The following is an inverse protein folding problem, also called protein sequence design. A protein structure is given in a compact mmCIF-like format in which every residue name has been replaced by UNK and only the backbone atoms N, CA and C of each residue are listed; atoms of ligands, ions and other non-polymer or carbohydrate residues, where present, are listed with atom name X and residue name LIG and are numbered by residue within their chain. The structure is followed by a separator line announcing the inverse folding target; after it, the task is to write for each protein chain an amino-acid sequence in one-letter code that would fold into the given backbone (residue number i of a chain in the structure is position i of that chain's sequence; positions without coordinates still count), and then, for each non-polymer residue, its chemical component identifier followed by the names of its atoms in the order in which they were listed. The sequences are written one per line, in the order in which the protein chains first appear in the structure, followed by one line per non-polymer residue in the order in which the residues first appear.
data_IF_387262171548
#
_entry.id   IF_387262171548
#
_cell.length_a   1.000
_cell.length_b   1.000
_cell.length_c   1.000
_cell.angle_alpha   90.00
_cell.angle_beta   90.00
_cell.angle_gamma   90.00
#
_symmetry.space_group_name_H-M   'P 1'
#
loop_
_entity.id
_entity.type
_entity.pdbx_description
1 polymer ?
#
# COMPACT_ATOMS: atom_id res chain seq x y z
N UNK A 1 -47.79 -51.31 -71.22
CA UNK A 1 -46.93 -51.10 -70.34
C UNK A 1 -47.35 -49.90 -69.92
N UNK A 2 -48.13 -49.82 -68.76
CA UNK A 2 -48.75 -48.25 -68.05
C UNK A 2 -47.47 -47.28 -67.82
N UNK A 3 -47.17 -46.26 -68.47
CA UNK A 3 -46.07 -45.21 -67.81
C UNK A 3 -46.95 -44.63 -66.33
N UNK A 4 -46.92 -44.70 -65.32
CA UNK A 4 -47.27 -43.59 -64.59
C UNK A 4 -46.38 -42.47 -64.32
N UNK A 5 -47.87 -41.08 -64.97
CA UNK A 5 -47.30 -39.69 -65.05
C UNK A 5 -46.10 -39.13 -63.81
N UNK A 6 -44.78 -38.80 -64.04
CA UNK A 6 -44.09 -38.50 -63.33
C UNK A 6 -44.39 -37.61 -62.47
N UNK A 7 -45.64 -36.64 -62.46
CA UNK A 7 -45.83 -35.30 -62.33
C UNK A 7 -47.49 -35.90 -61.29
N UNK A 8 -47.54 -35.11 -59.91
CA UNK A 8 -48.82 -35.46 -59.21
C UNK A 8 -49.66 -34.10 -58.74
N UNK A 9 -51.04 -33.60 -58.78
CA UNK A 9 -50.99 -33.11 -58.33
C UNK A 9 -50.78 -32.11 -57.25
N UNK A 10 -50.48 -32.88 -56.17
CA UNK A 10 -49.49 -32.44 -55.28
C UNK A 10 -48.62 -31.59 -56.08
N UNK A 11 -47.70 -31.57 -56.79
CA UNK A 11 -46.73 -31.22 -57.53
C UNK A 11 -47.36 -29.92 -58.24
N UNK A 12 -48.34 -30.17 -59.07
CA UNK A 12 -48.34 -29.63 -60.32
C UNK A 12 -49.39 -28.25 -59.88
N UNK A 13 -50.50 -28.96 -58.91
CA UNK A 13 -51.22 -27.40 -58.52
C UNK A 13 -50.17 -26.34 -57.67
N UNK A 14 -49.56 -26.33 -56.69
CA UNK A 14 -48.89 -25.46 -56.77
C UNK A 14 -48.11 -24.58 -57.71
N UNK A 15 -47.30 -25.42 -58.65
CA UNK A 15 -46.70 -24.90 -59.34
C UNK A 15 -47.60 -24.26 -60.24
N UNK A 16 -48.84 -24.46 -60.79
CA UNK A 16 -49.87 -23.39 -61.38
C UNK A 16 -50.54 -22.49 -60.63
N UNK A 17 -50.25 -22.54 -59.52
CA UNK A 17 -50.51 -21.34 -58.21
C UNK A 17 -49.08 -20.38 -58.29
N UNK A 18 -48.37 -21.04 -57.88
CA UNK A 18 -46.97 -19.90 -58.44
C UNK A 18 -46.56 -19.10 -59.41
N UNK A 19 -47.59 -19.84 -60.65
CA UNK A 19 -47.00 -18.78 -62.40
C UNK A 19 -48.59 -17.78 -61.95
N UNK A 20 -49.22 -18.05 -60.88
CA UNK A 20 -51.08 -17.07 -61.05
C UNK A 20 -51.83 -17.55 -61.51
N UNK A 21 -51.82 -19.03 -62.13
CA UNK A 21 -53.25 -19.69 -62.64
C UNK A 21 -54.22 -19.92 -61.58
N UNK A 22 -55.59 -19.71 -61.47
CA UNK A 22 -56.44 -20.09 -60.68
C UNK A 22 -56.74 -21.09 -60.70
N UNK A 23 -56.59 -22.18 -59.83
CA UNK A 23 -56.65 -24.02 -59.97
C UNK A 23 -58.39 -24.45 -58.99
N UNK A 24 -59.37 -23.45 -58.83
CA UNK A 24 -60.31 -23.46 -58.50
C UNK A 24 -60.05 -24.83 -57.02
N UNK A 25 -59.23 -25.37 -56.65
CA UNK A 25 -58.92 -26.62 -56.14
C UNK A 25 -59.67 -27.71 -57.12
N UNK A 26 -59.25 -27.99 -57.76
CA UNK A 26 -59.95 -28.58 -59.11
C UNK A 26 -58.51 -29.93 -59.27
N UNK A 27 -58.84 -30.97 -59.23
CA UNK A 27 -57.52 -32.00 -59.63
C UNK A 27 -57.53 -32.32 -61.06
N UNK A 28 -55.92 -32.12 -61.58
CA UNK A 28 -55.57 -32.34 -62.67
C UNK A 28 -55.12 -33.48 -63.04
N UNK A 29 -54.93 -35.06 -61.99
CA UNK A 29 -54.65 -36.04 -62.05
C UNK A 29 -55.48 -36.76 -63.71
N UNK A 30 -56.60 -36.73 -63.99
CA UNK A 30 -57.68 -37.57 -65.24
C UNK A 30 -56.76 -36.67 -66.71
N UNK A 31 -55.90 -35.06 -66.80
CA UNK A 31 -55.23 -34.73 -67.31
C UNK A 31 -53.69 -34.99 -67.69
N UNK A 32 -53.33 -35.34 -66.20
CA UNK A 32 -51.94 -36.29 -66.25
C UNK A 32 -51.64 -37.11 -66.36
N UNK A 33 -52.88 -38.14 -66.16
CA UNK A 33 -52.75 -39.49 -66.47
C UNK A 33 -52.93 -39.99 -68.02
N UNK A 34 -53.26 -38.99 -68.57
CA UNK A 34 -54.05 -39.14 -70.13
C UNK A 34 -52.71 -39.36 -71.34
N UNK A 35 -52.54 -40.05 -71.89
CA UNK A 35 -51.26 -39.80 -72.41
C UNK A 35 -51.35 -39.04 -73.84
N UNK A 36 -52.38 -38.52 -73.92
CA UNK A 36 -52.90 -37.29 -75.32
C UNK A 36 -52.05 -36.00 -74.50
N UNK A 37 -52.11 -35.95 -73.32
CA UNK A 37 -51.69 -34.63 -72.37
C UNK A 37 -50.72 -34.48 -71.72
N UNK A 38 -50.31 -35.94 -70.92
CA UNK A 38 -49.25 -36.36 -70.38
C UNK A 38 -47.85 -35.50 -70.44
N UNK A 39 -47.55 -35.62 -71.86
CA UNK A 39 -46.41 -35.05 -72.11
C UNK A 39 -46.58 -33.66 -72.37
N UNK A 40 -47.26 -32.89 -72.69
CA UNK A 40 -46.99 -31.74 -72.83
C UNK A 40 -47.18 -30.97 -71.58
N UNK A 41 -47.64 -31.52 -70.89
CA UNK A 41 -47.94 -30.85 -69.04
C UNK A 41 -46.58 -31.16 -68.21
N UNK A 42 -46.19 -32.39 -68.59
CA UNK A 42 -45.02 -32.45 -68.34
C UNK A 42 -43.76 -31.71 -68.94
N UNK A 43 -43.76 -31.47 -69.95
CA UNK A 43 -42.64 -30.12 -70.31
C UNK A 43 -43.12 -29.02 -69.83
N UNK A 44 -44.30 -28.64 -69.64
CA UNK A 44 -44.90 -27.17 -69.32
C UNK A 44 -44.07 -26.82 -67.77
N UNK A 45 -44.24 -27.73 -66.87
CA UNK A 45 -43.75 -28.10 -65.55
C UNK A 45 -42.15 -28.00 -65.43
N UNK A 46 -42.14 -28.78 -66.16
CA UNK A 46 -40.32 -28.83 -65.98
C UNK A 46 -39.44 -27.33 -66.79
N UNK A 47 -40.44 -26.46 -67.90
CA UNK A 47 -39.48 -25.72 -68.83
C UNK A 47 -40.76 -24.16 -68.49
N UNK A 48 -41.68 -23.81 -67.82
CA UNK A 48 -42.09 -22.82 -67.28
C UNK A 48 -41.71 -22.47 -66.05
N UNK A 49 -41.39 -21.10 -65.79
CA UNK A 49 -41.53 -20.99 -63.91
C UNK A 49 -41.88 -19.08 -64.65
N UNK A 50 -41.91 -18.75 -63.28
CA UNK A 50 -42.54 -17.21 -62.91
C UNK A 50 -42.25 -15.89 -63.52
N UNK A 51 -40.72 -16.57 -64.58
CA UNK A 51 -39.51 -15.64 -65.12
C UNK A 51 -40.79 -15.57 -66.81
N UNK A 52 -41.18 -16.91 -67.66
CA UNK A 52 -40.99 -17.64 -68.53
C UNK A 52 -42.81 -17.17 -68.88
N UNK A 53 -43.46 -16.74 -67.96
CA UNK A 53 -45.06 -16.65 -67.94
C UNK A 53 -45.44 -15.36 -67.74
N UNK A 54 -45.95 -15.11 -69.14
CA UNK A 54 -46.21 -14.06 -69.15
C UNK A 54 -47.25 -13.76 -68.29
N UNK A 55 -47.34 -12.49 -67.45
CA UNK A 55 -48.62 -12.17 -66.45
C UNK A 55 -49.60 -11.06 -67.13
N UNK A 56 -50.54 -10.65 -66.62
CA UNK A 56 -51.22 -9.71 -67.16
C UNK A 56 -50.72 -8.20 -67.01
N UNK A 57 -49.42 -8.14 -65.88
CA UNK A 57 -48.72 -6.81 -65.85
C UNK A 57 -47.62 -6.59 -66.77
N UNK A 58 -47.15 -7.62 -66.56
CA UNK A 58 -45.75 -7.69 -68.18
C UNK A 58 -46.78 -7.60 -68.99
N UNK A 59 -47.51 -7.97 -69.65
CA UNK A 59 -48.84 -8.10 -70.88
C UNK A 59 -49.14 -6.16 -70.85
N UNK A 60 -49.32 -5.62 -69.84
CA UNK A 60 -49.66 -4.25 -69.99
C UNK A 60 -48.50 -3.22 -70.26
N UNK A 61 -47.53 -3.97 -69.22
CA UNK A 61 -45.86 -3.33 -69.80
C UNK A 61 -45.52 -2.88 -71.19
N UNK A 62 -45.65 -4.45 -71.57
CA UNK A 62 -45.21 -4.57 -73.19
C UNK A 62 -46.51 -3.47 -73.82
N UNK A 63 -47.33 -3.84 -73.96
CA UNK A 63 -48.57 -2.70 -74.70
C UNK A 63 -47.85 -1.35 -74.28
N UNK A 64 -47.72 -0.69 -72.90
CA UNK A 64 -47.39 0.56 -73.54
C UNK A 64 -45.52 0.88 -73.56
N UNK A 65 -45.05 -0.05 -73.43
CA UNK A 65 -43.57 -0.15 -74.28
C UNK A 65 -43.83 0.14 -75.87
N UNK A 66 -44.68 -0.94 -76.46
CA UNK A 66 -45.22 -0.60 -77.96
C UNK A 66 -45.71 0.61 -78.15
N UNK A 67 -46.92 1.21 -77.18
CA UNK A 67 -47.70 2.50 -77.25
C UNK A 67 -46.30 3.58 -77.29
N UNK A 68 -45.47 3.54 -76.41
CA UNK A 68 -44.27 4.65 -76.59
C UNK A 68 -43.53 4.29 -77.80
N UNK A 69 -43.47 3.25 -78.47
CA UNK A 69 -42.58 3.31 -79.53
C UNK A 69 -41.01 2.85 -79.50
N UNK A 70 -40.92 2.84 -77.91
CA UNK A 70 -39.12 2.23 -77.52
C UNK A 70 -39.50 0.68 -77.56
N UNK A 71 -40.22 -0.06 -78.07
CA UNK A 71 -40.00 -1.43 -78.40
C UNK A 71 -38.49 -1.53 -79.28
N UNK A 72 -37.72 -2.21 -78.77
CA UNK A 72 -36.48 -2.68 -79.22
C UNK A 72 -36.37 -3.83 -80.05
N UNK A 73 -35.85 -4.06 -80.62
CA UNK A 73 -35.98 -5.58 -81.16
C UNK A 73 -34.58 -6.43 -80.55
N UNK A 74 -35.12 -7.57 -80.34
CA UNK A 74 -34.02 -8.45 -79.57
C UNK A 74 -32.59 -8.17 -79.65
N UNK A 75 -31.82 -7.92 -80.69
CA UNK A 75 -31.10 -7.63 -80.74
C UNK A 75 -30.22 -6.33 -80.01
N UNK A 76 -31.16 -4.88 -80.45
CA UNK A 76 -31.11 -4.15 -80.10
C UNK A 76 -30.98 -3.86 -78.43
N UNK A 77 -32.11 -5.03 -77.64
CA UNK A 77 -32.09 -4.69 -76.45
C UNK A 77 -30.76 -5.78 -76.07
N UNK A 78 -30.27 -6.98 -76.35
CA UNK A 78 -29.21 -7.36 -76.14
C UNK A 78 -28.07 -6.57 -76.16
N UNK A 79 -27.56 -5.83 -77.00
CA UNK A 79 -26.51 -4.85 -77.36
C UNK A 79 -26.97 -3.84 -75.90
N UNK A 80 -28.18 -3.38 -76.01
CA UNK A 80 -28.29 -2.15 -74.47
C UNK A 80 -28.13 -2.76 -73.34
N UNK A 81 -28.34 -4.46 -73.03
CA UNK A 81 -28.58 -5.41 -71.89
C UNK A 81 -26.69 -5.17 -71.60
N UNK A 82 -25.82 -5.57 -72.58
CA UNK A 82 -24.48 -5.49 -72.85
C UNK A 82 -23.68 -4.49 -71.75
N UNK A 83 -24.60 -2.85 -73.24
CA UNK A 83 -23.65 -2.05 -73.01
C UNK A 83 -23.87 -1.49 -71.23
N UNK A 84 -25.33 -1.38 -70.43
CA UNK A 84 -25.37 -1.20 -69.53
C UNK A 84 -24.50 -2.59 -68.52
N UNK A 85 -24.39 -3.56 -68.56
CA UNK A 85 -23.44 -4.27 -67.93
C UNK A 85 -21.44 -3.97 -68.10
N UNK A 86 -21.31 -3.81 -68.89
CA UNK A 86 -20.33 -2.90 -69.36
C UNK A 86 -19.82 -1.77 -68.60
N UNK A 87 -21.23 -1.19 -68.22
CA UNK A 87 -20.74 0.58 -67.58
C UNK A 87 -21.06 -0.36 -65.84
N UNK A 88 -21.73 -1.16 -65.43
CA UNK A 88 -22.37 -1.14 -63.92
C UNK A 88 -21.50 -2.77 -64.06
N UNK A 89 -20.75 -2.85 -63.92
CA UNK A 89 -19.79 -4.14 -63.79
C UNK A 89 -20.32 -4.82 -62.25
N UNK A 90 -20.92 -6.33 -62.17
CA UNK A 90 -21.73 -6.77 -60.89
C UNK A 90 -23.36 -6.45 -60.59
N UNK A 91 -23.66 -5.78 -61.88
CA UNK A 91 -25.36 -5.62 -61.65
C UNK A 91 -25.91 -6.89 -61.87
N UNK A 92 -26.53 -7.59 -60.96
CA UNK A 92 -27.21 -9.13 -61.40
C UNK A 92 -28.98 -8.64 -61.69
N UNK A 93 -28.56 -9.13 -63.15
CA UNK A 93 -29.88 -9.33 -64.06
C UNK A 93 -31.19 -9.54 -63.40
N UNK A 94 -32.18 -9.50 -63.96
CA UNK A 94 -33.61 -10.41 -63.18
C UNK A 94 -33.60 -11.56 -64.18
N UNK A 95 -33.56 -12.60 -63.35
CA UNK A 95 -33.56 -13.77 -63.87
C UNK A 95 -32.37 -14.92 -63.68
N UNK A 96 -30.76 -14.25 -63.53
CA UNK A 96 -30.11 -14.36 -62.56
C UNK A 96 -30.00 -15.20 -61.16
N UNK A 97 -30.90 -16.17 -60.85
CA UNK A 97 -30.85 -16.47 -59.59
C UNK A 97 -29.55 -16.61 -58.72
N UNK A 98 -28.22 -17.01 -59.29
CA UNK A 98 -27.08 -17.27 -58.62
C UNK A 98 -26.58 -16.12 -58.59
N UNK A 99 -26.32 -15.11 -59.48
CA UNK A 99 -25.77 -13.88 -59.26
C UNK A 99 -26.67 -13.14 -58.28
N UNK A 100 -28.07 -13.33 -58.19
CA UNK A 100 -29.01 -12.39 -56.94
C UNK A 100 -28.22 -12.40 -55.75
N UNK A 101 -28.47 -14.42 -55.80
CA UNK A 101 -28.13 -14.98 -54.67
C UNK A 101 -26.68 -14.63 -53.83
N UNK A 102 -25.41 -14.42 -54.62
CA UNK A 102 -24.42 -13.79 -54.17
C UNK A 102 -24.26 -12.76 -53.34
N UNK A 103 -25.17 -11.87 -54.25
CA UNK A 103 -24.69 -10.36 -54.35
C UNK A 103 -26.31 -10.15 -52.62
N UNK A 104 -27.05 -11.16 -52.39
CA UNK A 104 -27.70 -10.91 -51.30
C UNK A 104 -26.52 -11.38 -49.95
N UNK A 105 -25.78 -12.22 -50.19
CA UNK A 105 -24.94 -12.89 -49.01
C UNK A 105 -23.98 -12.02 -49.01
N UNK A 106 -23.38 -11.45 -49.91
CA UNK A 106 -22.58 -10.35 -49.85
C UNK A 106 -22.90 -9.33 -49.49
N UNK A 107 -24.48 -8.67 -49.35
CA UNK A 107 -24.46 -7.55 -48.22
C UNK A 107 -24.97 -7.96 -47.23
N UNK A 108 -25.13 -9.37 -46.79
CA UNK A 108 -25.56 -9.75 -45.34
C UNK A 108 -24.15 -9.82 -44.46
N UNK A 109 -22.92 -10.71 -45.28
CA UNK A 109 -22.23 -10.22 -44.75
C UNK A 109 -21.33 -9.30 -44.91
N UNK A 110 -21.77 -7.50 -45.42
CA UNK A 110 -21.19 -6.28 -44.95
C UNK A 110 -21.95 -5.73 -44.08
N UNK A 111 -23.52 -6.23 -43.73
CA UNK A 111 -23.78 -5.96 -42.66
C UNK A 111 -23.49 -6.21 -41.21
N UNK A 112 -23.08 -7.58 -41.05
CA UNK A 112 -22.47 -8.23 -40.06
C UNK A 112 -21.06 -7.40 -39.98
N UNK A 113 -20.30 -6.98 -41.27
CA UNK A 113 -18.78 -6.66 -40.60
C UNK A 113 -19.19 -5.10 -40.39
N UNK A 114 -20.54 -3.97 -40.47
CA UNK A 114 -20.95 -3.22 -39.96
C UNK A 114 -21.16 -2.95 -38.67
N UNK A 115 -22.16 -4.50 -38.09
CA UNK A 115 -22.53 -4.56 -37.01
C UNK A 115 -21.04 -4.57 -35.84
N UNK A 116 -19.98 -5.28 -36.40
CA UNK A 116 -18.91 -5.66 -35.96
C UNK A 116 -18.08 -4.49 -35.39
N UNK A 117 -17.93 -3.50 -36.73
CA UNK A 117 -17.55 -2.24 -36.53
C UNK A 117 -18.11 -1.17 -35.38
N UNK A 118 -19.67 -1.14 -35.35
CA UNK A 118 -19.95 -0.29 -34.71
C UNK A 118 -19.95 -0.50 -33.31
N UNK A 119 -19.86 -2.08 -32.93
CA UNK A 119 -19.55 -2.47 -31.35
C UNK A 119 -18.20 -2.30 -31.02
N UNK A 120 -17.27 -2.15 -32.04
CA UNK A 120 -15.76 -1.55 -31.79
C UNK A 120 -15.31 -0.38 -31.00
N UNK A 121 -16.17 0.69 -32.19
CA UNK A 121 -16.97 1.83 -31.88
C UNK A 121 -17.18 2.17 -30.78
N UNK A 122 -17.90 1.47 -30.24
CA UNK A 122 -18.48 1.65 -28.58
C UNK A 122 -17.38 1.40 -28.07
N UNK A 123 -16.97 0.44 -27.48
CA UNK A 123 -15.84 -0.33 -27.18
C UNK A 123 -14.98 1.18 -26.93
N UNK A 124 -14.53 1.31 -28.34
CA UNK A 124 -13.11 2.51 -27.91
C UNK A 124 -13.86 3.76 -27.25
N UNK A 125 -15.17 3.95 -27.33
CA UNK A 125 -15.41 5.09 -26.84
C UNK A 125 -15.65 4.86 -25.21
N UNK A 126 -15.97 4.00 -24.66
CA UNK A 126 -15.95 3.83 -23.59
C UNK A 126 -14.44 3.53 -22.52
N UNK A 127 -13.69 3.03 -23.25
CA UNK A 127 -12.10 3.64 -22.94
C UNK A 127 -11.67 4.41 -22.64
N UNK A 128 -12.05 5.59 -24.34
CA UNK A 128 -11.94 6.64 -24.18
C UNK A 128 -12.16 7.41 -22.56
N UNK A 129 -13.62 7.38 -22.63
CA UNK A 129 -13.98 8.11 -20.99
C UNK A 129 -13.59 7.61 -19.87
N UNK A 130 -13.33 6.21 -19.82
CA UNK A 130 -12.51 5.60 -18.94
C UNK A 130 -10.91 5.99 -18.47
N UNK A 131 -10.04 6.49 -19.62
CA UNK A 131 -9.30 6.90 -19.91
C UNK A 131 -9.14 8.91 -18.89
N UNK A 132 -10.09 9.49 -19.99
CA UNK A 132 -10.29 10.91 -19.05
C UNK A 132 -10.93 10.89 -17.55
N UNK A 133 -11.43 10.10 -17.15
CA UNK A 133 -11.55 9.70 -15.69
C UNK A 133 -10.61 9.48 -15.03
N UNK A 134 -9.59 8.79 -15.14
CA UNK A 134 -8.37 8.39 -14.55
C UNK A 134 -7.63 9.41 -14.82
N UNK A 135 -7.81 10.02 -16.32
CA UNK A 135 -6.86 11.16 -15.98
C UNK A 135 -7.04 12.11 -14.81
N UNK A 136 -8.33 12.67 -14.66
CA UNK A 136 -9.00 13.84 -13.93
C UNK A 136 -8.07 13.18 -12.64
N UNK A 137 -8.61 12.10 -12.40
CA UNK A 137 -8.16 11.29 -10.74
C UNK A 137 -6.48 11.92 -10.73
N UNK A 138 -6.11 11.31 -11.16
CA UNK A 138 -4.47 11.54 -11.41
C UNK A 138 -4.23 13.11 -11.24
N UNK A 139 -4.85 13.95 -12.01
CA UNK A 139 -4.35 15.40 -11.80
C UNK A 139 -5.04 15.91 -10.57
N UNK A 140 -6.01 15.53 -10.15
CA UNK A 140 -6.10 15.47 -8.03
C UNK A 140 -5.11 15.18 -7.20
N UNK A 141 -4.68 13.95 -7.61
CA UNK A 141 -3.44 13.58 -6.37
C UNK A 141 -2.18 14.59 -6.78
N UNK A 142 -1.75 14.86 -8.28
CA UNK A 142 -0.72 15.23 -8.39
C UNK A 142 -1.27 16.71 -7.53
N UNK A 143 -2.32 17.49 -7.86
CA UNK A 143 -2.40 18.88 -7.03
C UNK A 143 -2.52 18.54 -6.06
N UNK A 144 -3.10 17.71 -4.79
CA UNK A 144 -3.15 17.03 -3.61
C UNK A 144 -1.20 17.08 -3.11
N UNK A 145 -0.55 16.23 -4.23
CA UNK A 145 0.92 16.01 -3.26
C UNK A 145 1.62 17.64 -3.76
N UNK A 146 1.27 18.28 -4.30
CA UNK A 146 2.09 19.64 -4.58
C UNK A 146 1.70 20.68 -3.51
N UNK A 147 0.30 20.34 -3.14
CA UNK A 147 -0.57 21.24 -1.85
C UNK A 147 0.66 20.72 -0.54
N UNK A 148 0.63 19.14 -0.37
CA UNK A 148 1.41 18.97 0.65
C UNK A 148 2.82 19.41 0.76
N UNK A 149 3.41 19.11 -0.43
CA UNK A 149 4.95 19.81 -0.74
C UNK A 149 5.20 21.43 -0.45
N UNK A 150 4.11 21.84 -0.77
CA UNK A 150 4.31 23.00 -0.04
C UNK A 150 3.98 23.97 1.00
N UNK A 151 3.53 22.53 1.78
CA UNK A 151 2.90 22.74 3.09
C UNK A 151 4.74 22.23 3.92
N UNK A 152 4.98 21.14 3.34
CA UNK A 152 6.58 21.11 4.10
C UNK A 152 7.11 21.44 3.97
N UNK A 153 8.00 22.42 2.83
CA UNK A 153 8.40 23.86 2.60
C UNK A 153 8.19 24.96 3.68
N UNK A 154 6.94 24.68 3.79
CA UNK A 154 6.49 26.07 5.22
C UNK A 154 6.77 25.61 6.55
N UNK A 155 6.75 24.20 6.50
CA UNK A 155 6.78 23.96 8.11
C UNK A 155 8.50 23.84 8.01
N UNK A 156 9.21 23.20 7.76
CA UNK A 156 10.80 23.18 7.65
C UNK A 156 11.41 24.85 7.51
N UNK A 157 10.73 25.60 6.86
CA UNK A 157 11.17 27.21 6.90
C UNK A 157 10.59 27.62 8.30
N UNK A 158 9.26 27.07 9.28
CA UNK A 158 9.09 27.71 10.03
C UNK A 158 9.63 26.80 11.49
N UNK A 159 10.16 25.86 11.40
CA UNK A 159 10.80 25.09 12.33
C UNK A 159 12.50 25.55 12.40
N UNK A 160 12.88 25.79 11.14
CA UNK A 160 14.06 26.60 10.57
C UNK A 160 14.34 27.81 11.78
N UNK A 161 13.46 28.42 11.58
CA UNK A 161 13.38 30.08 12.74
C UNK A 161 12.86 29.72 13.75
N UNK A 162 12.31 28.55 14.27
CA UNK A 162 12.31 28.21 15.60
C UNK A 162 13.50 27.30 16.05
N UNK A 163 14.26 26.86 15.39
CA UNK A 163 15.57 26.28 15.80
C UNK A 163 17.20 27.09 15.94
N UNK A 164 16.72 28.34 15.29
CA UNK A 164 17.17 29.77 15.02
C UNK A 164 16.70 30.51 16.32
N UNK A 165 15.89 30.23 16.71
CA UNK A 165 15.16 31.21 18.33
C UNK A 165 15.76 30.29 19.39
N UNK A 166 15.72 29.09 19.71
CA UNK A 166 16.28 28.40 20.28
C UNK A 166 17.33 28.40 20.56
N UNK A 167 18.36 28.25 19.37
CA UNK A 167 19.86 28.56 19.16
C UNK A 167 20.24 29.81 20.42
N UNK A 168 19.55 30.88 20.06
CA UNK A 168 19.50 32.55 20.61
C UNK A 168 19.04 31.95 22.05
N UNK A 169 18.28 31.56 22.62
CA UNK A 169 17.99 31.69 24.07
C UNK A 169 18.61 30.75 24.91
N UNK A 170 19.31 29.54 24.18
CA UNK A 170 20.59 28.64 24.92
C UNK A 170 21.53 29.41 24.86
N UNK A 171 22.18 30.57 23.67
CA UNK A 171 23.52 31.59 24.06
C UNK A 171 23.24 32.56 25.26
N UNK A 172 21.81 32.94 25.08
CA UNK A 172 21.83 33.75 26.44
C UNK A 172 22.04 32.96 27.84
N UNK A 173 21.18 31.65 27.91
CA UNK A 173 21.23 31.25 29.26
C UNK A 173 22.60 30.97 29.60
N UNK A 174 23.39 29.92 28.43
CA UNK A 174 24.84 29.81 28.67
C UNK A 174 25.71 31.09 28.99
N UNK A 175 25.27 32.29 28.42
CA UNK A 175 26.15 33.88 28.94
C UNK A 175 25.90 34.05 30.59
N UNK A 176 24.50 33.95 30.59
CA UNK A 176 23.78 34.23 32.32
C UNK A 176 24.60 33.43 33.14
N UNK A 177 24.38 31.93 32.60
CA UNK A 177 25.40 30.87 33.64
C UNK A 177 26.70 31.50 33.65
N UNK A 178 27.65 31.54 32.64
CA UNK A 178 29.29 31.92 32.90
C UNK A 178 28.96 33.39 33.64
N UNK A 179 28.37 34.59 33.77
CA UNK A 179 28.18 35.47 34.69
C UNK A 179 28.25 34.82 36.03
N UNK A 180 27.14 34.33 36.58
CA UNK A 180 26.70 34.06 37.49
C UNK A 180 28.09 32.80 38.35
N UNK A 181 28.87 32.35 37.19
CA UNK A 181 29.70 31.66 37.70
C UNK A 181 31.33 32.51 38.00
N UNK A 182 31.32 33.49 36.93
CA UNK A 182 32.33 34.29 37.34
C UNK A 182 31.64 35.23 38.90
N UNK A 183 30.23 35.89 39.09
CA UNK A 183 30.32 36.34 40.48
C UNK A 183 30.62 35.59 41.47
N UNK A 184 30.14 34.19 41.45
CA UNK A 184 30.44 33.38 42.28
C UNK A 184 32.38 32.94 43.30
N UNK A 185 33.03 32.81 41.66
CA UNK A 185 34.58 33.08 42.15
C UNK A 185 35.05 34.06 42.36
N UNK A 186 34.18 35.32 42.09
CA UNK A 186 34.82 36.75 42.40
C UNK A 186 34.54 36.89 43.83
N UNK A 187 33.19 36.25 44.50
CA UNK A 187 33.06 36.20 46.10
C UNK A 187 33.93 34.97 46.47
N UNK A 188 34.20 34.24 45.68
CA UNK A 188 35.00 33.47 46.58
C UNK A 188 36.23 33.81 46.79
N UNK A 189 37.09 34.42 45.67
CA UNK A 189 38.83 35.02 45.86
C UNK A 189 38.81 36.37 46.75
N UNK A 190 37.22 37.12 46.61
CA UNK A 190 37.35 37.66 48.17
C UNK A 190 36.98 37.37 49.30
N UNK A 191 36.65 36.10 49.55
CA UNK A 191 36.59 35.46 51.03
C UNK A 191 37.60 34.94 51.40
N UNK A 192 38.99 35.20 50.90
CA UNK A 192 39.93 35.12 51.52
C UNK A 192 40.68 36.24 52.21
N UNK A 193 39.93 37.30 52.11
CA UNK A 193 40.50 38.98 52.74
C UNK A 193 39.31 39.71 53.98
N UNK A 194 37.91 38.85 53.94
CA UNK A 194 36.72 39.53 54.58
C UNK A 194 36.53 37.83 55.91
N UNK A 195 36.54 38.44 56.60
CA UNK A 195 35.99 37.25 57.68
C UNK A 195 34.73 36.95 57.60
N UNK A 196 33.79 37.98 57.87
CA UNK A 196 32.52 37.82 57.60
C UNK A 196 31.90 37.35 56.71
N UNK A 197 33.03 37.36 55.30
CA UNK A 197 32.07 36.89 54.13
C UNK A 197 32.68 34.95 54.26
N UNK A 198 33.54 35.10 54.82
CA UNK A 198 33.87 33.17 54.98
C UNK A 198 33.23 32.49 55.80
N UNK A 199 32.34 33.53 57.23
CA UNK A 199 31.75 32.28 57.71
C UNK A 199 30.39 32.73 57.30
N UNK A 200 29.73 32.88 56.71
CA UNK A 200 28.36 33.11 55.79
C UNK A 200 28.48 31.97 54.95
N UNK A 201 29.56 31.69 53.66
CA UNK A 201 30.04 30.89 53.36
C UNK A 201 30.13 29.91 53.55
N UNK A 202 30.52 29.46 55.30
CA UNK A 202 31.09 28.13 55.87
C UNK A 202 29.34 27.82 56.45
N UNK A 203 28.79 28.56 57.31
CA UNK A 203 27.59 28.28 57.97
C UNK A 203 26.12 28.42 56.90
N UNK A 204 26.29 28.79 55.65
CA UNK A 204 25.10 28.81 54.35
C UNK A 204 25.85 28.16 53.24
N UNK A 205 26.72 27.56 53.35
CA UNK A 205 27.32 26.48 52.81
C UNK A 205 26.41 25.71 52.07
N UNK A 206 26.74 25.57 50.19
CA UNK A 206 25.90 24.93 49.58
C UNK A 206 25.03 23.31 49.52
N UNK A 207 25.86 22.59 50.99
CA UNK A 207 25.28 21.43 51.49
C UNK A 207 24.06 20.90 51.70
N UNK A 208 23.25 22.31 52.10
CA UNK A 208 21.73 21.70 52.31
C UNK A 208 21.03 21.61 51.00
N UNK A 209 21.59 23.09 50.12
CA UNK A 209 20.66 23.09 48.99
C UNK A 209 21.24 21.84 48.12
N UNK A 210 22.59 21.56 48.06
CA UNK A 210 23.29 20.44 47.59
C UNK A 210 22.25 18.91 48.11
N UNK A 211 21.77 18.61 49.18
CA UNK A 211 21.47 17.58 49.99
C UNK A 211 19.77 17.35 49.43
N UNK A 212 18.94 19.34 49.70
CA UNK A 212 17.80 19.15 48.78
C UNK A 212 17.66 18.74 47.00
N UNK A 213 19.07 19.45 46.32
CA UNK A 213 19.32 19.02 45.36
C UNK A 213 18.84 17.51 45.10
N UNK A 214 19.55 16.62 45.76
CA UNK A 214 19.99 15.07 45.89
C UNK A 214 18.76 14.21 45.76
N UNK A 215 17.78 15.26 47.28
CA UNK A 215 16.33 14.51 47.55
C UNK A 215 15.59 14.79 46.28
N UNK A 216 16.23 15.50 45.79
CA UNK A 216 14.64 15.78 44.33
C UNK A 216 15.46 15.16 43.33
N UNK A 217 16.36 15.01 43.12
CA UNK A 217 17.06 14.27 41.92
C UNK A 217 16.41 12.55 42.56
N UNK A 218 16.95 12.10 43.50
CA UNK A 218 15.96 10.67 43.91
C UNK A 218 14.87 10.60 43.95
N UNK A 219 14.07 11.57 44.12
CA UNK A 219 12.53 11.60 43.74
C UNK A 219 12.03 11.78 42.68
N UNK A 220 12.76 12.21 41.51
CA UNK A 220 12.55 12.80 40.06
C UNK A 220 13.10 11.26 39.00
N UNK A 221 14.59 10.47 39.48
CA UNK A 221 14.80 9.05 39.51
C UNK A 221 13.86 8.41 39.22
N UNK A 222 13.47 8.06 40.79
CA UNK A 222 12.47 6.78 41.38
C UNK A 222 10.99 6.98 40.67
N UNK A 223 10.44 8.32 40.22
CA UNK A 223 9.71 8.61 39.87
C UNK A 223 9.52 8.45 38.06
N UNK A 224 10.83 8.74 37.56
CA UNK A 224 10.63 8.18 36.15
C UNK A 224 11.29 6.78 36.50
N UNK A 225 11.28 6.04 37.26
CA UNK A 225 12.00 4.49 36.75
C UNK A 225 10.27 3.91 36.78
N UNK A 226 9.71 4.39 38.23
CA UNK A 226 8.32 3.99 38.32
C UNK A 226 7.17 4.19 37.03
N UNK A 227 7.76 5.49 36.44
CA UNK A 227 6.49 5.96 35.37
C UNK A 227 7.04 5.41 33.81
N UNK A 228 7.95 5.13 33.71
CA UNK A 228 9.02 4.24 32.39
C UNK A 228 8.68 2.76 32.59
N UNK A 229 8.86 2.04 33.64
CA UNK A 229 9.24 0.61 33.83
C UNK A 229 7.60 -0.23 34.34
N UNK A 230 6.87 0.38 35.50
CA UNK A 230 5.99 -0.04 35.88
C UNK A 230 4.28 0.31 34.65
N UNK A 231 4.37 1.70 34.06
CA UNK A 231 3.66 1.91 32.94
C UNK A 231 3.25 1.20 32.16
N UNK A 232 4.59 0.40 31.65
CA UNK A 232 5.20 0.05 30.60
C UNK A 232 4.12 -1.71 30.51
N UNK A 233 4.37 -2.41 31.87
CA UNK A 233 3.67 -3.55 32.06
C UNK A 233 1.98 -3.66 31.11
N UNK A 234 1.49 -2.12 31.80
CA UNK A 234 -0.12 -2.58 31.63
C UNK A 234 -0.26 -1.77 30.30
N UNK A 235 0.72 -0.94 29.67
CA UNK A 235 0.74 -0.70 27.91
C UNK A 235 1.06 -2.15 27.26
N UNK A 236 1.87 -2.99 27.07
CA UNK A 236 2.11 -4.18 26.64
C UNK A 236 1.34 -4.79 26.94
N UNK A 237 0.25 -4.64 27.62
CA UNK A 237 -0.83 -6.05 28.04
C UNK A 237 -2.14 -5.94 27.34
N UNK A 238 -1.96 -4.48 26.76
CA UNK A 238 -2.91 -3.14 26.22
C UNK A 238 -2.86 -3.85 24.49
N UNK A 239 -1.20 -3.53 24.47
CA UNK A 239 -0.99 -3.99 22.98
C UNK A 239 -1.03 -5.40 22.74
N UNK A 240 -0.62 -6.37 23.56
CA UNK A 240 -1.02 -8.00 23.16
C UNK A 240 -2.07 -8.15 23.01
N UNK A 241 -2.95 -7.36 23.97
CA UNK A 241 -4.38 -7.69 23.80
C UNK A 241 -5.23 -7.30 22.29
N UNK A 242 -4.74 -6.02 21.88
CA UNK A 242 -5.21 -5.83 20.64
C UNK A 242 -4.80 -6.55 19.25
N UNK A 243 -3.16 -6.73 19.60
CA UNK A 243 -2.52 -8.08 18.84
C UNK A 243 -3.73 -9.15 18.66
N UNK A 244 -4.06 -9.78 19.58
CA UNK A 244 -4.55 -11.20 20.13
C UNK A 244 -5.98 -10.59 18.87
N UNK A 245 -6.51 -9.43 19.39
CA UNK A 245 -7.90 -9.59 18.64
C UNK A 245 -8.08 -9.34 17.85
N UNK A 246 -6.73 -8.69 17.03
CA UNK A 246 -6.65 -8.45 15.21
C UNK A 246 -6.07 -10.03 14.60
N UNK A 247 -5.29 -10.52 15.52
CA UNK A 247 -5.16 -12.03 15.01
C UNK A 247 -6.21 -13.35 14.98
N UNK A 248 -7.36 -12.87 15.73
CA UNK A 248 -8.72 -13.39 16.12
C UNK A 248 -9.35 -13.38 14.32
N UNK A 249 -9.80 -11.73 14.79
CA UNK A 249 -10.24 -11.34 13.70
C UNK A 249 -9.86 -11.97 11.90
N UNK A 250 -8.74 -11.76 11.96
CA UNK A 250 -7.63 -11.85 11.06
C UNK A 250 -8.03 -13.70 10.62
N UNK A 251 -8.05 -14.25 11.40
CA UNK A 251 -8.46 -15.90 11.53
C UNK A 251 -9.91 -15.86 11.12
N UNK A 252 -11.11 -14.85 11.55
CA UNK A 252 -12.43 -15.57 11.31
C UNK A 252 -12.67 -14.95 9.35
N UNK A 253 -12.11 -13.42 9.33
CA UNK A 253 -12.00 -13.46 7.83
C UNK A 253 -11.77 -14.10 6.99
N UNK A 254 -10.66 -15.04 7.52
CA UNK A 254 -9.96 -16.30 6.75
C UNK A 254 -10.42 -17.60 6.47
N UNK A 255 -11.62 -18.13 7.48
CA UNK A 255 -12.48 -19.01 7.42
C UNK A 255 -13.20 -18.56 6.62
N UNK A 256 -13.86 -17.28 6.55
CA UNK A 256 -14.70 -16.88 5.59
C UNK A 256 -14.25 -16.54 4.13
N UNK A 257 -13.46 -16.21 3.90
CA UNK A 257 -12.46 -16.32 2.65
C UNK A 257 -12.28 -17.72 1.69
N UNK A 258 -11.69 -18.75 2.53
CA UNK A 258 -11.68 -20.11 2.59
C UNK A 258 -13.34 -21.00 1.84
N UNK A 259 -13.97 -20.20 2.97
CA UNK A 259 -15.31 -20.77 2.51
C UNK A 259 -15.99 -20.32 1.46
N UNK A 260 -15.95 -18.89 0.56
CA UNK A 260 -16.23 -18.30 -0.26
C UNK A 260 -15.48 -18.83 -1.73
N UNK A 261 -14.19 -19.17 -0.96
CA UNK A 261 -13.12 -19.34 -2.09
C UNK A 261 -13.94 -21.26 -2.74
N UNK A 262 -14.26 -21.85 -2.03
CA UNK A 262 -14.94 -23.19 -1.75
C UNK A 262 -16.07 -23.64 -2.53
N UNK A 263 -17.00 -22.16 -2.42
CA UNK A 263 -18.42 -21.86 -3.43
C UNK A 263 -18.20 -21.43 -4.51
N UNK A 264 -16.98 -21.07 -4.71
CA UNK A 264 -16.61 -20.31 -5.82
C UNK A 264 -16.24 -21.26 -6.64
N UNK A 265 -15.19 -21.85 -6.47
CA UNK A 265 -14.88 -23.33 -7.12
C UNK A 265 -16.20 -24.21 -7.47
N UNK A 266 -17.00 -24.74 -7.04
CA UNK A 266 -18.14 -25.51 -6.61
C UNK A 266 -19.32 -24.69 -7.78
N UNK A 267 -19.45 -23.60 -7.84
CA UNK A 267 -20.27 -22.79 -8.83
C UNK A 267 -19.00 -22.69 -9.92
N UNK A 268 -17.88 -22.92 -10.29
CA UNK A 268 -17.29 -22.72 -11.59
C UNK A 268 -17.53 -24.07 -11.88
N UNK A 269 -17.13 -24.99 -11.33
CA UNK A 269 -17.69 -26.50 -11.27
C UNK A 269 -18.79 -26.99 -12.01
N UNK A 270 -19.90 -26.05 -11.49
CA UNK A 270 -20.91 -26.28 -11.75
C UNK A 270 -21.46 -25.73 -13.14
N UNK A 271 -21.41 -24.73 -13.40
CA UNK A 271 -21.05 -23.76 -14.83
C UNK A 271 -20.39 -24.62 -15.76
N UNK A 272 -19.01 -25.02 -15.60
CA UNK A 272 -18.60 -25.63 -16.70
C UNK A 272 -18.99 -26.84 -16.93
N UNK A 273 -19.65 -27.61 -15.76
CA UNK A 273 -20.52 -29.13 -16.41
C UNK A 273 -22.00 -28.50 -16.68
N UNK A 274 -22.28 -27.35 -16.58
CA UNK A 274 -23.47 -27.12 -17.51
C UNK A 274 -22.99 -26.73 -19.08
N UNK A 275 -21.96 -26.02 -18.92
CA UNK A 275 -21.25 -25.36 -20.79
C UNK A 275 -21.17 -26.87 -21.18
N UNK A 276 -20.56 -28.09 -20.36
CA UNK A 276 -20.18 -29.02 -21.61
C UNK A 276 -21.49 -30.23 -21.89
N UNK A 277 -22.29 -30.11 -20.94
CA UNK A 277 -23.52 -31.03 -21.62
C UNK A 277 -24.25 -29.70 -22.41
N UNK A 278 -24.44 -28.73 -22.46
CA UNK A 278 -24.84 -27.69 -23.68
C UNK A 278 -24.10 -28.23 -24.74
N UNK A 279 -22.92 -28.07 -24.78
CA UNK A 279 -21.91 -28.37 -26.23
C UNK A 279 -22.43 -29.65 -26.54
N UNK A 280 -22.11 -30.65 -25.44
CA UNK A 280 -22.92 -32.37 -25.98
C UNK A 280 -24.20 -32.46 -26.46
N UNK A 281 -24.98 -31.58 -26.11
CA UNK A 281 -26.52 -31.34 -27.04
C UNK A 281 -26.48 -30.39 -28.10
N UNK A 282 -25.93 -29.80 -28.19
CA UNK A 282 -25.69 -28.84 -29.41
C UNK A 282 -24.72 -30.12 -30.51
N UNK A 283 -23.70 -30.54 -30.51
CA UNK A 283 -22.79 -31.25 -31.20
C UNK A 283 -23.47 -33.00 -31.37
N UNK A 284 -24.58 -32.88 -30.44
CA UNK A 284 -25.02 -34.32 -30.57
C UNK A 284 -26.34 -34.70 -30.94
N UNK A 285 -27.10 -33.61 -31.11
CA UNK A 285 -28.81 -33.79 -31.38
C UNK A 285 -28.92 -34.59 -32.36
N UNK A 286 -28.47 -34.89 -33.79
CA UNK A 286 -28.44 -35.47 -34.76
C UNK A 286 -27.57 -36.66 -35.47
N UNK A 287 -27.03 -37.37 -34.02
CA UNK A 287 -26.04 -38.61 -34.58
C UNK A 287 -26.27 -39.84 -35.52
N UNK A 288 -25.97 -39.84 -36.58
CA UNK A 288 -26.56 -41.29 -36.93
C UNK A 288 -25.85 -42.59 -36.20
N UNK A 289 -26.97 -43.86 -35.82
CA UNK A 289 -26.84 -44.61 -35.41
C UNK A 289 -25.03 -45.67 -35.70
N UNK A 290 -24.80 -45.26 -36.40
CA UNK A 290 -23.55 -45.65 -37.04
C UNK A 290 -22.23 -44.78 -36.09
N UNK A 291 -22.08 -43.73 -35.78
CA UNK A 291 -21.35 -43.19 -35.27
C UNK A 291 -21.32 -43.01 -33.93
N UNK A 292 -22.22 -43.30 -33.20
CA UNK A 292 -22.31 -43.35 -31.75
C UNK A 292 -20.95 -44.38 -30.76
N UNK A 293 -20.45 -44.91 -31.62
CA UNK A 293 -19.31 -45.49 -30.83
C UNK A 293 -18.05 -44.44 -30.91
N UNK A 294 -18.12 -43.76 -32.17
CA UNK A 294 -16.61 -42.60 -32.08
C UNK A 294 -17.25 -41.64 -31.56
N UNK A 295 -18.21 -41.11 -31.46
CA UNK A 295 -19.14 -39.88 -30.95
C UNK A 295 -18.56 -40.09 -29.32
N UNK A 296 -19.16 -41.39 -28.59
CA UNK A 296 -18.86 -41.87 -27.16
C UNK A 296 -17.47 -42.10 -27.35
N UNK A 297 -16.65 -42.47 -27.63
CA UNK A 297 -14.93 -42.41 -27.48
C UNK A 297 -14.29 -40.92 -27.38
N UNK A 298 -14.90 -39.86 -28.73
CA UNK A 298 -14.44 -38.49 -28.41
C UNK A 298 -14.90 -37.58 -27.10
N UNK A 299 -16.18 -38.11 -26.87
CA UNK A 299 -16.65 -37.34 -25.48
C UNK A 299 -16.07 -38.38 -23.94
N UNK A 300 -15.94 -39.40 -24.21
CA UNK A 300 -14.70 -39.70 -23.07
C UNK A 300 -13.41 -39.34 -23.21
N UNK A 301 -12.74 -38.95 -24.20
CA UNK A 301 -11.68 -38.72 -24.31
C UNK A 301 -11.80 -36.88 -23.41
N UNK A 302 -12.99 -36.08 -23.83
CA UNK A 302 -13.27 -34.67 -23.30
C UNK A 302 -13.43 -34.90 -21.84
N UNK A 303 -14.14 -35.84 -21.36
CA UNK A 303 -14.16 -35.72 -20.32
C UNK A 303 -13.01 -36.32 -19.10
N UNK A 304 -12.42 -37.10 -19.59
CA UNK A 304 -10.94 -37.66 -19.18
C UNK A 304 -10.06 -36.30 -19.03
N UNK A 305 -9.95 -35.36 -20.16
CA UNK A 305 -9.14 -34.35 -20.55
C UNK A 305 -9.80 -33.19 -19.14
N UNK A 306 -10.89 -33.43 -19.07
CA UNK A 306 -11.59 -32.64 -17.77
C UNK A 306 -11.21 -32.61 -16.61
N UNK A 307 -10.98 -33.80 -16.34
CA UNK A 307 -10.91 -34.62 -14.81
C UNK A 307 -9.08 -34.00 -14.78
N UNK A 308 -8.27 -34.10 -15.75
CA UNK A 308 -7.23 -34.21 -16.14
C UNK A 308 -7.03 -32.60 -15.38
N UNK A 309 -7.59 -31.57 -15.94
CA UNK A 309 -7.60 -29.89 -15.79
C UNK A 309 -7.88 -29.75 -14.08
N UNK A 310 -9.24 -30.70 -14.05
CA UNK A 310 -9.47 -30.38 -12.35
C UNK A 310 -8.65 -30.50 -11.61
N UNK A 311 -7.46 -31.53 -11.42
CA UNK A 311 -6.66 -32.19 -10.72
C UNK A 311 -5.35 -31.35 -10.83
N UNK A 312 -5.32 -30.76 -11.73
CA UNK A 312 -4.20 -29.45 -12.08
C UNK A 312 -4.70 -28.51 -11.46
N UNK A 313 -5.95 -27.93 -11.22
CA UNK A 313 -6.23 -27.04 -10.78
C UNK A 313 -6.13 -27.16 -9.35
N UNK A 314 -6.68 -28.05 -8.90
CA UNK A 314 -6.51 -28.95 -7.46
C UNK A 314 -5.20 -28.36 -6.66
N UNK A 315 -4.35 -28.97 -7.61
CA UNK A 315 -2.73 -29.28 -6.75
C UNK A 315 -3.12 -27.57 -7.32
N UNK A 316 -2.90 -26.84 -7.94
CA UNK A 316 -2.50 -25.06 -8.19
C UNK A 316 -3.04 -24.51 -6.66
N UNK A 317 -4.14 -24.42 -6.65
CA UNK A 317 -4.90 -24.20 -5.17
C UNK A 317 -4.67 -24.39 -4.09
N UNK A 318 -3.92 -26.00 -4.42
CA UNK A 318 -3.49 -26.37 -3.01
C UNK A 318 -1.67 -25.74 -2.67
N UNK A 319 -1.06 -25.51 -3.72
CA UNK A 319 0.12 -24.93 -3.47
C UNK A 319 0.09 -23.13 -3.25
N UNK A 320 -1.10 -22.48 -3.99
CA UNK A 320 -1.20 -21.06 -3.60
C UNK A 320 -1.38 -20.88 -2.40
N UNK A 321 -2.14 -22.05 -1.93
CA UNK A 321 -2.72 -21.68 -0.02
C UNK A 321 -1.40 -22.31 0.52
N UNK A 322 -0.93 -22.94 0.42
CA UNK A 322 1.10 -23.21 0.69
C UNK A 322 1.60 -22.14 0.69
N UNK A 323 1.93 -21.38 -0.23
CA UNK A 323 2.68 -20.00 -0.46
C UNK A 323 1.83 -18.72 0.48
N UNK A 324 0.83 -19.29 0.42
CA UNK A 324 0.09 -18.08 1.78
C UNK A 324 0.09 -18.21 2.90
N UNK A 325 0.21 -19.26 3.25
CA UNK A 325 -0.03 -19.29 4.52
C UNK A 325 1.95 -19.28 4.94
N UNK A 326 3.26 -19.75 4.25
CA UNK A 326 4.28 -19.51 4.48
C UNK A 326 4.18 -18.11 4.42
N UNK A 327 3.95 -16.74 3.53
CA UNK A 327 4.53 -15.55 3.39
C UNK A 327 3.63 -14.94 4.36
N UNK A 328 2.69 -15.37 5.19
CA UNK A 328 1.41 -15.00 6.39
C UNK A 328 2.57 -15.20 7.43
N UNK A 329 2.94 -16.67 7.78
CA UNK A 329 3.91 -16.99 9.15
C UNK A 329 5.16 -16.22 9.03
N UNK A 330 5.71 -16.18 7.75
CA UNK A 330 6.97 -15.26 7.46
C UNK A 330 7.29 -13.61 8.21
N UNK A 331 5.45 -13.31 7.03
CA UNK A 331 5.77 -11.72 7.54
C UNK A 331 5.51 -11.99 9.64
N UNK A 332 4.42 -12.70 10.16
CA UNK A 332 3.89 -12.29 11.20
C UNK A 332 5.56 -12.48 12.09
N UNK A 333 6.50 -13.71 11.69
CA UNK A 333 8.10 -13.55 12.54
C UNK A 333 8.54 -12.35 12.34
N UNK A 334 8.88 -11.47 11.15
CA UNK A 334 9.26 -10.91 11.04
C UNK A 334 8.81 -9.11 11.82
N UNK A 335 7.29 -8.88 11.92
CA UNK A 335 6.64 -8.23 12.83
C UNK A 335 6.76 -8.29 14.11
N UNK A 336 6.92 -9.37 14.64
CA UNK A 336 7.36 -9.90 15.62
C UNK A 336 9.00 -9.46 16.47
N UNK A 337 9.76 -9.67 15.29
CA UNK A 337 10.74 -9.66 15.37
C UNK A 337 11.44 -8.12 15.82
N UNK A 338 10.67 -7.76 14.50
CA UNK A 338 10.99 -5.89 14.82
C UNK A 338 10.63 -5.45 15.65
N UNK A 339 9.60 -5.37 16.42
CA UNK A 339 8.87 -4.92 17.42
C UNK A 339 9.50 -5.22 18.51
N UNK A 340 10.29 -6.38 18.86
CA UNK A 340 10.66 -6.93 19.93
C UNK A 340 12.16 -6.05 19.55
N UNK A 341 12.84 -6.10 18.77
CA UNK A 341 14.24 -4.87 18.40
C UNK A 341 13.73 -3.63 18.64
N UNK A 342 12.52 -2.90 18.20
CA UNK A 342 12.37 -1.57 18.32
C UNK A 342 11.91 -1.63 19.83
N UNK A 343 11.69 -2.48 20.59
CA UNK A 343 11.55 -2.79 22.07
C UNK A 343 12.85 -2.11 22.94
N UNK A 344 13.82 -3.33 22.75
CA UNK A 344 15.47 -3.96 22.89
C UNK A 344 16.32 -2.58 22.51
N UNK A 345 15.89 -1.61 21.64
CA UNK A 345 16.39 -0.48 21.25
C UNK A 345 15.97 0.97 22.14
N UNK A 346 14.82 0.81 22.43
CA UNK A 346 14.17 1.69 23.39
C UNK A 346 14.68 1.38 24.63
N UNK A 347 15.30 0.61 25.31
CA UNK A 347 15.15 -0.19 26.36
C UNK A 347 17.02 0.45 26.23
N UNK A 348 17.87 0.44 25.56
CA UNK A 348 19.29 0.45 25.57
C UNK A 348 18.88 1.91 25.76
N UNK A 349 18.14 3.10 24.61
CA UNK A 349 18.54 3.95 24.85
C UNK A 349 18.18 4.81 26.32
N UNK A 350 17.04 4.10 27.19
CA UNK A 350 16.73 4.50 28.17
C UNK A 350 18.14 4.38 28.91
N UNK A 351 18.54 3.34 28.61
CA UNK A 351 19.61 2.55 30.03
C UNK A 351 20.64 3.67 29.76
N UNK A 352 20.99 4.04 28.38
CA UNK A 352 22.10 4.57 28.14
C UNK A 352 21.71 5.95 28.65
N UNK A 353 20.97 6.33 28.46
CA UNK A 353 20.70 7.94 28.92
C UNK A 353 20.57 7.89 31.00
N UNK A 354 20.30 6.99 31.22
CA UNK A 354 20.48 7.04 32.93
C UNK A 354 21.76 6.55 33.29
N UNK A 355 22.78 6.04 32.63
CA UNK A 355 23.99 6.05 33.15
C UNK A 355 24.46 7.56 32.77
N UNK A 356 24.22 7.95 31.63
CA UNK A 356 25.22 9.23 30.73
C UNK A 356 24.55 10.11 32.23
N UNK A 357 23.33 10.17 32.70
CA UNK A 357 23.03 11.54 34.02
C UNK A 357 23.24 10.43 35.22
N UNK A 358 23.80 9.50 35.56
CA UNK A 358 24.02 9.28 37.34
C UNK A 358 25.51 8.96 36.99
N UNK A 359 26.11 8.64 35.93
CA UNK A 359 27.86 9.04 36.18
C UNK A 359 28.45 9.99 36.55
N UNK A 360 27.94 11.27 36.02
CA UNK A 360 28.65 12.56 36.21
C UNK A 360 28.20 12.52 37.79
N UNK A 361 26.86 12.22 38.27
CA UNK A 361 25.96 12.73 39.69
C UNK A 361 26.80 11.53 40.43
N UNK A 362 26.93 10.29 40.86
CA UNK A 362 28.09 9.57 41.51
C UNK A 362 29.81 10.38 41.52
N UNK A 363 30.29 10.67 40.41
CA UNK A 363 31.65 11.30 40.35
C UNK A 363 31.32 12.79 41.28
N UNK A 364 30.45 13.29 41.35
CA UNK A 364 30.32 14.39 42.15
C UNK A 364 29.97 14.31 43.39
N UNK A 365 29.57 13.24 43.43
CA UNK A 365 29.22 12.53 45.25
C UNK A 365 30.34 12.22 45.80
N UNK A 366 31.00 11.17 44.94
CA UNK A 366 32.55 10.97 44.92
C UNK A 366 33.48 12.07 45.46
N UNK A 367 33.13 12.58 44.73
CA UNK A 367 34.00 14.04 44.81
C UNK A 367 33.69 14.84 46.08
N UNK A 368 32.57 15.28 46.86
CA UNK A 368 32.44 16.00 47.50
C UNK A 368 32.56 15.25 49.03
N UNK A 369 32.38 13.93 48.70
CA UNK A 369 32.52 13.23 50.08
C UNK A 369 34.20 12.94 50.31
N UNK A 370 35.19 13.29 49.34
CA UNK A 370 36.68 13.32 48.92
C UNK A 370 36.53 14.34 49.67
N UNK A 371 36.22 15.36 49.19
CA UNK A 371 36.16 16.95 49.66
C UNK A 371 36.13 17.09 50.96
N UNK A 372 34.81 16.35 51.45
CA UNK A 372 34.78 16.71 52.74
C UNK A 372 35.64 15.44 54.40
N UNK A 373 35.63 14.95 53.60
CA UNK A 373 36.79 13.32 54.17
C UNK A 373 38.39 14.26 54.60
N UNK A 374 38.64 15.23 53.29
CA UNK A 374 40.06 15.67 53.32
C UNK A 374 40.14 17.10 54.59
N UNK A 375 38.77 17.62 54.83
CA UNK A 375 38.60 19.15 55.37
C UNK A 375 38.26 19.12 56.33
N UNK A 376 37.88 17.42 56.65
CA UNK A 376 37.47 16.62 58.47
C UNK A 376 39.11 16.14 58.90
N UNK A 377 39.94 15.94 58.72
CA UNK A 377 41.42 15.77 58.04
C UNK A 377 42.04 16.84 58.55
N UNK A 378 42.27 18.19 57.90
CA UNK A 378 42.80 19.17 58.04
C UNK A 378 41.84 19.67 59.57
N UNK A 379 40.41 19.82 59.88
CA UNK A 379 39.95 20.11 60.74
C UNK A 379 40.67 19.49 61.76
N UNK A 380 41.15 17.83 62.22
CA UNK A 380 41.46 17.10 62.93
C UNK A 380 42.86 17.24 63.38
N UNK A 381 44.02 17.91 62.06
CA UNK A 381 44.44 18.26 62.50
C UNK A 381 45.02 19.64 63.32
N UNK A 382 44.11 20.57 62.91
CA UNK A 382 44.02 22.07 63.76
C UNK A 382 43.70 21.40 65.23
N UNK A 383 42.53 20.82 65.24
CA UNK A 383 42.46 20.12 66.74
C UNK A 383 43.36 19.60 67.66
N UNK A 384 44.61 18.74 66.74
CA UNK A 384 45.15 17.98 67.22
C UNK A 384 46.65 19.19 68.08
N UNK A 385 46.74 20.39 67.10
CA UNK A 385 47.63 21.26 67.34
C UNK A 385 47.25 22.39 68.44
N UNK A 386 45.85 22.79 68.42
CA UNK A 386 45.07 23.29 69.53
C UNK A 386 45.06 23.09 70.67
N UNK A 387 45.20 21.35 70.56
CA UNK A 387 45.08 20.51 72.03
C UNK A 387 46.81 20.17 72.44
N UNK A 388 47.63 20.07 71.27
CA UNK A 388 49.27 20.28 71.80
C UNK A 388 49.62 22.01 72.16
N UNK A 389 48.72 23.28 71.98
CA UNK A 389 49.03 24.31 72.19
C UNK A 389 48.80 24.06 73.95
N UNK A 390 47.55 23.85 73.91
CA UNK A 390 46.73 23.89 74.83
C UNK A 390 47.52 23.00 76.33
N UNK A 391 48.08 22.01 76.09
CA UNK A 391 48.75 20.76 76.71
C UNK A 391 50.26 21.68 77.18
N UNK A 392 51.10 22.73 76.32
CA UNK A 392 52.10 23.60 75.83
C UNK A 392 51.70 24.69 77.15
N UNK A 393 50.46 25.08 76.93
CA UNK A 393 50.26 26.04 78.01
C UNK A 393 50.06 25.86 79.25
N UNK A 394 49.24 24.69 79.33
CA UNK A 394 49.11 24.52 80.90
C UNK A 394 50.58 23.45 81.64
N UNK A 395 51.46 22.75 80.58
CA UNK A 395 52.89 22.80 80.95
C UNK A 395 53.52 23.75 81.55
N UNK A 396 53.18 25.09 80.70
CA UNK A 396 54.11 26.17 81.06
C UNK A 396 53.63 27.12 82.17
N UNK A 397 52.37 26.77 82.69
CA UNK A 397 51.56 27.21 83.76
C UNK A 397 51.63 26.54 85.10
N UNK A 398 52.30 24.99 84.87
CA UNK A 398 52.40 24.14 85.86
C UNK A 398 53.81 24.40 86.32
N UNK A 399 54.92 24.64 85.32
CA UNK A 399 56.49 25.25 85.78
C UNK A 399 56.92 26.75 86.33
N UNK A 400 55.26 27.85 86.18
CA UNK A 400 55.46 28.98 86.68
C UNK A 400 54.79 28.97 88.67
N UNK A 401 54.68 27.69 89.00
CA UNK A 401 54.45 27.40 90.10
C UNK A 401 55.49 26.89 91.62
N UNK A 402 56.40 26.47 90.45
CA UNK A 402 58.01 26.15 90.86
C UNK A 402 59.22 27.04 90.65
N UNK A 403 59.53 28.23 90.73
CA UNK A 403 60.61 28.90 91.59
C UNK A 403 60.62 30.49 91.80
N UNK A 404 60.91 30.81 92.57
CA UNK A 404 60.99 32.34 92.77
C UNK A 404 62.33 32.66 93.05
N UNK A 405 63.22 32.75 91.76
CA UNK A 405 64.73 33.68 92.06
C UNK A 405 64.49 34.71 91.34
N UNK A 406 65.30 36.08 91.75
CA UNK A 406 65.61 37.21 91.31
C UNK A 406 66.89 37.06 89.88
N UNK A 407 66.34 37.87 89.26
CA UNK A 407 66.96 38.47 87.96
C UNK A 407 68.90 38.91 87.95
N UNK A 408 69.41 39.94 87.07
CA UNK A 408 69.37 39.65 85.45
C UNK A 408 70.87 40.10 85.02
N UNK A 409 70.99 40.48 83.65
CA UNK A 409 70.69 41.02 82.44
C UNK A 409 72.34 40.44 81.63
N UNK A 410 71.80 40.77 80.13
CA UNK A 410 72.46 41.20 79.26
C UNK A 410 72.33 40.60 77.72
N UNK A 411 71.54 40.60 76.80
CA UNK A 411 71.77 41.75 75.49
C UNK A 411 72.40 41.20 74.70
N UNK A 412 72.27 40.29 73.09
CA UNK A 412 71.97 40.94 72.04
C UNK A 412 71.76 40.43 70.86
N UNK A 413 71.21 41.20 70.00
CA UNK A 413 70.18 40.94 68.53
C UNK A 413 71.09 40.12 67.73
N UNK A 414 70.65 39.71 66.91
CA UNK A 414 70.57 39.17 65.63
C UNK A 414 69.93 37.94 64.60
N UNK A 415 68.94 37.88 64.22
CA UNK A 415 68.42 38.32 62.45
C UNK A 415 68.86 36.61 61.58
N UNK A 416 68.17 36.78 60.45
CA UNK A 416 67.82 35.78 59.41
C UNK A 416 67.66 34.10 59.11
N UNK A 417 66.79 33.80 59.15
CA UNK A 417 66.76 33.21 57.65
C UNK A 417 66.72 31.83 56.94
N UNK A 418 65.77 31.09 56.82
CA UNK A 418 65.22 29.78 56.02
C UNK A 418 66.24 28.67 56.12
N UNK A 419 65.17 27.81 55.78
CA UNK A 419 65.54 26.91 54.53
C UNK A 419 65.51 25.36 54.98
N UNK A 420 64.69 24.57 54.52
CA UNK A 420 64.87 23.21 54.14
C UNK A 420 63.98 21.84 54.74
N UNK A 421 63.07 21.25 54.82
CA UNK A 421 63.41 20.08 54.19
C UNK A 421 61.89 19.02 54.10
N UNK A 422 62.26 18.40 52.82
CA UNK A 422 61.14 17.61 52.82
C UNK A 422 59.48 17.72 52.40
N UNK A 423 58.96 16.94 51.16
CA UNK A 423 60.17 16.30 50.13
C UNK A 423 59.22 15.75 49.33
N UNK A 424 59.46 14.97 48.36
CA UNK A 424 59.13 15.15 47.09
C UNK A 424 58.02 13.42 47.21
N UNK A 425 56.86 13.64 46.11
CA UNK A 425 56.14 12.36 45.97
C UNK A 425 55.03 13.00 44.85
N UNK A 426 55.07 13.10 43.52
CA UNK A 426 54.57 12.48 42.60
C UNK A 426 53.20 11.44 42.81
N UNK A 427 52.43 11.61 41.73
CA UNK A 427 51.04 11.00 40.86
C UNK A 427 50.70 11.84 40.20
N UNK A 428 51.13 12.23 39.14
CA UNK A 428 50.27 11.35 38.17
C UNK A 428 48.84 12.21 37.53
N UNK A 429 48.84 12.73 36.23
CA UNK A 429 47.57 13.29 34.87
C UNK A 429 47.28 11.95 35.08
N UNK A 430 46.16 12.15 33.91
CA UNK A 430 45.82 11.31 32.81
C UNK A 430 45.37 12.30 32.00
N UNK A 431 45.86 12.56 30.52
CA UNK A 431 44.80 13.35 29.68
C UNK A 431 43.98 12.07 28.97
N UNK A 432 42.96 12.62 28.76
CA UNK A 432 42.07 11.62 27.50
C UNK A 432 41.56 12.88 26.80
N UNK A 433 41.71 12.49 25.43
CA UNK A 433 41.27 13.27 24.56
C UNK A 433 39.92 12.46 23.91
N UNK A 434 38.74 13.38 23.24
CA UNK A 434 38.10 13.20 22.16
C UNK A 434 36.80 11.63 21.59
N UNK A 435 35.88 12.27 21.83
CA UNK A 435 34.60 11.68 21.10
C UNK A 435 33.43 12.26 21.46
N UNK A 436 32.75 12.85 20.70
CA UNK A 436 31.80 12.67 19.03
C UNK A 436 30.83 11.69 19.39
N UNK A 437 30.05 12.61 19.13
CA UNK A 437 28.67 11.58 18.83
C UNK A 437 27.42 11.74 19.29
N UNK A 438 25.73 12.42 18.71
CA UNK A 438 25.26 12.46 18.16
C UNK A 438 23.96 11.56 19.14
N UNK A 439 22.84 12.07 19.71
CA UNK A 439 21.23 11.95 19.53
C UNK A 439 20.39 12.37 21.07
N UNK A 440 19.59 13.06 20.26
CA UNK A 440 17.82 13.30 20.26
C UNK A 440 17.82 12.31 21.91
N UNK A 441 16.57 12.77 22.46
CA UNK A 441 15.53 13.97 22.62
C UNK A 441 14.43 13.42 23.21
N UNK A 442 13.63 14.92 23.29
CA UNK A 442 12.52 14.51 24.11
C UNK A 442 11.90 14.94 25.35
N UNK A 443 11.28 15.13 25.95
CA UNK A 443 9.81 15.93 26.02
C UNK A 443 9.41 17.61 26.87
N UNK A 444 7.83 17.60 25.46
CA UNK A 444 6.52 18.06 26.98
C UNK A 444 6.35 19.37 26.61
N UNK A 445 5.64 20.22 25.40
CA UNK A 445 4.63 20.69 25.64
C UNK A 445 3.35 20.27 27.07
N UNK A 446 3.29 21.35 27.72
CA UNK A 446 2.15 21.68 28.29
C UNK A 446 1.66 22.71 27.88
N UNK A 447 0.19 22.28 27.41
CA UNK A 447 -1.03 23.31 26.87
C UNK A 447 -1.57 24.26 28.36
N UNK A 448 -2.16 25.54 27.53
CA UNK A 448 -3.44 25.98 28.40
C UNK A 448 -3.50 27.36 27.36
N UNK A 449 -5.06 27.53 26.48
CA UNK A 449 -6.14 26.66 27.08
C UNK A 449 -7.29 27.86 26.72
N UNK A 450 -8.24 27.11 26.61
CA UNK A 450 -9.19 28.35 26.39
C UNK A 450 -9.83 29.00 24.95
N UNK A 451 -10.60 28.97 24.57
CA UNK A 451 -12.50 28.88 25.15
C UNK A 451 -13.64 29.55 23.38
N UNK A 452 -14.76 29.08 23.96
CA UNK A 452 -15.68 29.70 23.02
C UNK A 452 -15.92 29.88 21.35
N UNK A 453 -17.34 28.96 21.13
CA UNK A 453 -18.48 29.59 21.05
C UNK A 453 -18.56 30.23 19.38
N UNK A 454 -19.87 29.50 18.95
CA UNK A 454 -20.36 30.21 17.41
C UNK A 454 -20.60 29.23 17.01
#
# INVERSE_FOLDING_TARGET
MNMFSETSDEEFIPFLSSLGVETYKKSFEWMLNDPDYAGVLGWLFKNLDQNNALTAREEYRYAEIQKKGTLQSPQELDESIASILQQYEGLPLPGDAEAMEDIQLETEMLQERLRFLERQEEIVTELVQQNEKTKEQLTCEVTKLNAMKTQCKQDEANLSEECLSLAQEIEDITQSTIDAVADALSLYSNSQTDEDIAKRFFALGPFDQYRQSQALFRSHFDLYCAKRFTSRQDEQSAVDNELRNALADAKALEERLAHAMTSYIAAQADLSGEQATLALTCNYEAVHPSQYALVAMEAKSTVELLEQEESILEQQVQAAVQQFVERRARHAVDVAVRSALAVREQILSDLTFLHRVTSPALALDGGVCALARLSLRAAGGTAQCSARLRGRRGARAAASRGRLVIHPPSTTVTSRARGLDGGVCALARPSLRAAGGAARGAARLRGKGRRQQG
#
